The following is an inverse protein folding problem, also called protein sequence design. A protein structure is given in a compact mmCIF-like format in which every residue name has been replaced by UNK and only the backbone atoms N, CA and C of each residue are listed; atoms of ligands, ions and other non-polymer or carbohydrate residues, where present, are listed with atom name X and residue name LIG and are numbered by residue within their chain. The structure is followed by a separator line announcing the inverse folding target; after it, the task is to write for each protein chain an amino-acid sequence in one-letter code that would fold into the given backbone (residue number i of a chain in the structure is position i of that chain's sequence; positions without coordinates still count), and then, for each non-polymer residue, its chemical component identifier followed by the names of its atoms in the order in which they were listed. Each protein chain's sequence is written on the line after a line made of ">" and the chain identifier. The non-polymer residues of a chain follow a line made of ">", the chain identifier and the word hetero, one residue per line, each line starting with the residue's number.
data_IF_486953088611
#
_entry.id   IF_486953088611
#
_cell.length_a   1.000
_cell.length_b   1.000
_cell.length_c   1.000
_cell.angle_alpha   90.00
_cell.angle_beta   90.00
_cell.angle_gamma   90.00
#
_symmetry.space_group_name_H-M   'P 1'
#
loop_
_entity.id
_entity.type
_entity.pdbx_description
1 polymer ?
#
# COMPACT_ATOMS: atom_id res chain seq x y z
N UNK A 1 -7.78 -10.12 -14.98
CA UNK A 1 -8.29 -9.25 -14.62
C UNK A 1 -7.41 -8.41 -13.11
N UNK A 2 -7.17 -7.50 -13.06
CA UNK A 2 -6.38 -6.95 -12.11
C UNK A 2 -6.72 -7.37 -10.25
N UNK A 3 -6.15 -7.31 -9.61
CA UNK A 3 -7.18 -7.61 -8.33
C UNK A 3 -7.03 -6.26 -7.15
N UNK A 4 -8.32 -6.35 -7.38
CA UNK A 4 -8.49 -4.82 -5.96
C UNK A 4 -8.29 -5.30 -4.89
N UNK A 5 -7.54 -4.06 -4.41
CA UNK A 5 -6.39 -4.42 -3.05
C UNK A 5 -7.35 -3.28 -2.31
N UNK A 6 -7.62 -2.97 -0.79
CA UNK A 6 -8.12 -2.32 0.03
C UNK A 6 -7.37 -2.47 1.35
N UNK A 7 -6.32 -1.27 1.36
CA UNK A 7 -5.16 -1.34 2.13
C UNK A 7 -5.42 -0.43 3.60
N UNK A 8 -5.69 -0.35 4.86
CA UNK A 8 -5.61 0.31 5.69
C UNK A 8 -4.03 0.73 5.96
N UNK A 9 -3.58 1.71 6.05
CA UNK A 9 -2.27 2.24 6.64
C UNK A 9 -2.41 2.78 7.57
N UNK A 10 -2.20 2.13 9.31
CA UNK A 10 -2.79 2.66 10.19
C UNK A 10 -1.59 3.75 10.97
N UNK A 11 -0.83 3.48 10.33
CA UNK A 11 0.22 4.40 10.94
C UNK A 11 1.15 4.44 12.41
N UNK A 12 1.25 5.19 12.86
CA UNK A 12 1.62 5.53 14.42
C UNK A 12 0.42 5.74 15.25
N UNK A 13 -0.82 4.47 15.03
CA UNK A 13 -1.88 4.69 15.91
C UNK A 13 -2.17 3.21 16.04
N UNK A 14 -3.24 3.50 17.54
CA UNK A 14 -3.75 2.24 18.69
C UNK A 14 -2.50 1.45 19.14
N UNK A 15 -3.02 1.15 20.12
CA UNK A 15 -2.68 -0.41 20.73
C UNK A 15 -2.88 -1.50 20.74
N UNK A 16 -2.37 -2.45 21.32
CA UNK A 16 -2.42 -4.01 20.83
C UNK A 16 -4.11 -4.12 20.91
N UNK A 17 -4.77 -3.91 22.91
CA UNK A 17 -5.93 -3.84 23.00
C UNK A 17 -7.09 -3.49 21.81
N UNK A 18 -6.33 -1.72 21.67
CA UNK A 18 -7.81 -1.49 20.28
C UNK A 18 -7.07 -1.77 19.46
N UNK A 19 -5.98 -2.19 18.70
CA UNK A 19 -6.57 -3.36 17.22
C UNK A 19 -6.99 -4.35 17.53
N UNK A 20 -7.20 -5.13 18.95
CA UNK A 20 -7.98 -6.51 18.57
C UNK A 20 -9.46 -5.69 18.60
N UNK A 21 -9.36 -4.97 19.50
CA UNK A 21 -11.14 -4.33 19.57
C UNK A 21 -11.80 -4.06 17.76
N UNK A 22 -10.95 -3.44 17.27
CA UNK A 22 -11.34 -2.76 16.07
C UNK A 22 -11.37 -3.90 15.16
N UNK A 23 -9.81 -4.72 15.16
CA UNK A 23 -10.40 -5.71 13.95
C UNK A 23 -11.42 -6.81 14.46
N UNK A 24 -11.92 -7.22 15.59
CA UNK A 24 -13.37 -7.49 16.28
C UNK A 24 -14.79 -7.17 15.71
N UNK A 25 -14.40 -5.78 15.48
CA UNK A 25 -15.52 -5.15 15.52
C UNK A 25 -15.63 -4.70 13.47
N UNK A 26 -14.54 -4.75 12.78
CA UNK A 26 -14.78 -4.59 11.56
C UNK A 26 -14.98 -6.05 10.42
N UNK A 27 -14.58 -7.59 11.50
CA UNK A 27 -14.69 -8.36 10.90
C UNK A 27 -15.86 -8.98 10.25
N UNK A 28 -17.10 -8.83 11.13
CA UNK A 28 -18.32 -9.13 11.12
C UNK A 28 -19.24 -8.38 9.50
N UNK A 29 -18.38 -7.11 9.50
CA UNK A 29 -18.48 -5.63 8.67
C UNK A 29 -18.28 -6.33 7.41
N UNK A 30 -17.03 -6.61 7.24
CA UNK A 30 -16.66 -7.18 5.78
C UNK A 30 -16.61 -8.40 5.42
N UNK A 31 -17.23 -9.49 5.88
CA UNK A 31 -17.94 -10.89 6.25
C UNK A 31 -18.16 -11.14 4.94
N UNK A 32 -17.53 -12.14 3.71
CA UNK A 32 -18.06 -11.84 2.58
C UNK A 32 -17.97 -11.30 1.67
N UNK A 33 -17.17 -10.21 1.76
CA UNK A 33 -16.84 -9.17 0.61
C UNK A 33 -15.52 -10.07 0.16
N UNK A 34 -15.35 -10.56 -1.20
CA UNK A 34 -14.63 -11.05 -1.28
C UNK A 34 -14.05 -10.61 -2.75
N UNK A 35 -14.66 -9.67 -3.46
CA UNK A 35 -14.18 -9.15 -4.86
C UNK A 35 -12.52 -8.30 -4.48
N UNK A 36 -12.49 -7.68 -3.10
CA UNK A 36 -11.32 -7.17 -3.34
C UNK A 36 -10.13 -8.13 -2.13
N UNK A 37 -8.78 -7.81 -2.10
CA UNK A 37 -8.42 -8.49 -0.88
C UNK A 37 -8.41 -7.25 0.28
N UNK A 38 -8.66 -7.57 1.38
CA UNK A 38 -9.05 -6.32 2.46
C UNK A 38 -7.66 -6.65 3.79
N UNK A 39 -6.98 -5.53 3.81
CA UNK A 39 -5.43 -5.67 4.45
C UNK A 39 -5.78 -4.09 5.50
N UNK A 40 -5.08 -4.78 6.56
CA UNK A 40 -4.58 -3.98 7.55
C UNK A 40 -3.32 -3.61 7.78
N UNK A 41 -2.37 -3.11 7.08
CA UNK A 41 -1.10 -2.58 7.58
C UNK A 41 -1.20 -1.99 9.26
N UNK A 42 -0.48 -2.52 10.23
CA UNK A 42 -0.74 -2.09 11.29
C UNK A 42 0.49 -1.63 11.92
N UNK A 43 1.20 -0.94 13.19
CA UNK A 43 2.64 -1.13 13.94
C UNK A 43 3.08 -2.29 14.16
N UNK A 44 4.34 -2.22 14.27
CA UNK A 44 5.20 -3.51 14.46
C UNK A 44 4.74 -4.30 16.07
N UNK A 45 4.35 -3.58 16.82
CA UNK A 45 3.44 -3.93 18.08
C UNK A 45 2.69 -4.77 18.70
N UNK A 46 1.60 -4.29 17.13
CA UNK A 46 0.33 -4.71 17.24
C UNK A 46 0.38 -5.99 16.12
N UNK A 47 1.36 -5.93 15.58
CA UNK A 47 1.11 -6.95 13.94
C UNK A 47 0.55 -8.95 15.05
N UNK A 48 1.14 -9.30 15.91
CA UNK A 48 0.91 -10.78 16.52
C UNK A 48 -0.56 -10.73 17.05
N UNK A 49 -1.17 -9.26 18.19
CA UNK A 49 -2.17 -9.01 18.12
C UNK A 49 -3.83 -9.16 16.82
N UNK A 50 -3.39 -8.35 15.99
CA UNK A 50 -3.82 -8.45 14.65
C UNK A 50 -4.22 -9.52 14.29
N UNK A 51 -2.83 -10.32 13.96
CA UNK A 51 -3.20 -11.82 12.79
C UNK A 51 -4.10 -12.53 13.51
N UNK A 52 -3.96 -12.70 15.55
CA UNK A 52 -4.66 -13.58 16.26
C UNK A 52 -6.21 -13.05 16.15
N UNK A 53 -6.36 -11.98 16.12
CA UNK A 53 -7.81 -10.93 16.24
C UNK A 53 -8.71 -11.93 14.57
N UNK A 54 -7.68 -11.28 13.45
CA UNK A 54 -7.80 -11.75 12.24
C UNK A 54 -8.25 -13.20 11.63
N UNK A 55 -8.00 -13.95 12.49
CA UNK A 55 -7.81 -15.49 12.52
C UNK A 55 -9.21 -16.12 12.16
N UNK A 56 -9.73 -16.48 11.18
CA UNK A 56 -10.61 -17.10 10.22
C UNK A 56 -11.68 -16.03 9.42
N UNK A 57 -11.15 -14.73 9.40
CA UNK A 57 -12.03 -13.86 8.97
C UNK A 57 -11.07 -13.56 7.78
N UNK A 58 -12.01 -12.83 6.61
CA UNK A 58 -11.13 -12.85 5.16
C UNK A 58 -10.18 -11.22 5.11
N UNK A 59 -9.83 -10.86 6.47
CA UNK A 59 -8.83 -9.57 6.61
C UNK A 59 -7.80 -10.05 6.75
N UNK A 60 -6.53 -9.54 5.96
CA UNK A 60 -5.39 -9.87 6.02
C UNK A 60 -4.70 -8.84 6.70
N UNK A 61 -3.65 -9.24 7.15
CA UNK A 61 -2.28 -8.45 8.31
C UNK A 61 -1.04 -8.18 7.47
N UNK A 62 -0.94 -6.76 7.21
CA UNK A 62 0.24 -6.43 7.04
C UNK A 62 1.58 -5.71 8.22
N UNK A 63 2.45 -5.55 7.18
CA UNK A 63 3.53 -4.23 8.33
C UNK A 63 3.88 -2.95 7.62
N UNK A 64 4.31 -1.97 8.53
CA UNK A 64 4.39 -0.36 7.76
C UNK A 64 5.14 -0.11 6.95
N UNK A 65 6.30 -1.20 7.40
CA UNK A 65 8.15 -1.60 6.84
C UNK A 65 8.57 -2.98 7.40
N UNK A 66 9.87 -3.03 5.93
CA UNK A 66 10.39 -4.33 6.58
C UNK A 66 12.37 -3.84 6.21
N UNK A 67 13.06 -4.25 6.99
CA UNK A 67 14.48 -4.11 6.55
C UNK A 67 14.95 -5.06 5.60
N UNK A 68 15.93 -4.96 4.76
CA UNK A 68 16.27 -5.52 3.60
C UNK A 68 17.63 -6.31 4.20
N UNK A 69 18.06 -6.67 5.39
CA UNK A 69 18.88 -7.68 5.99
C UNK A 69 18.23 -8.65 6.85
N UNK A 70 18.78 -10.26 6.65
CA UNK A 70 18.22 -10.46 6.75
C UNK A 70 18.30 -11.08 9.04
N UNK A 71 19.55 -9.93 9.32
CA UNK A 71 19.92 -9.80 10.50
C UNK A 71 21.08 -9.20 11.12
N UNK A 72 21.53 -8.70 12.03
CA UNK A 72 22.54 -7.70 11.97
C UNK A 72 22.21 -6.89 13.01
N UNK A 73 23.66 -5.99 13.00
CA UNK A 73 23.79 -4.70 13.93
C UNK A 73 22.73 -3.59 13.37
N UNK A 74 21.54 -4.04 13.16
CA UNK A 74 20.31 -2.86 13.29
C UNK A 74 19.64 -2.28 14.22
N UNK A 75 19.58 -1.70 14.99
CA UNK A 75 19.02 -1.68 16.23
C UNK A 75 17.48 -0.90 16.07
N UNK A 76 16.65 -1.43 16.39
CA UNK A 76 15.04 -1.18 15.87
C UNK A 76 14.36 -1.52 14.91
N UNK A 77 15.30 -2.20 13.69
CA UNK A 77 15.21 -2.56 12.61
C UNK A 77 14.48 -4.04 12.45
N UNK A 78 13.44 -4.22 11.78
CA UNK A 78 12.50 -5.84 11.83
C UNK A 78 12.61 -6.37 10.63
N UNK A 79 12.97 -7.87 10.57
CA UNK A 79 13.78 -8.07 9.42
C UNK A 79 12.15 -9.02 9.22
N UNK A 80 12.58 -9.71 7.47
CA UNK A 80 11.45 -10.47 6.99
C UNK A 80 11.59 -11.92 7.66
N UNK A 81 12.41 -12.57 8.07
CA UNK A 81 12.03 -13.80 9.08
C UNK A 81 11.32 -13.39 10.25
N UNK A 82 11.32 -12.14 11.01
CA UNK A 82 10.40 -11.86 12.29
C UNK A 82 9.10 -11.24 11.84
N UNK A 83 8.76 -11.12 10.82
CA UNK A 83 7.26 -10.86 10.11
C UNK A 83 6.76 -11.65 10.10
N UNK A 84 7.63 -12.88 8.34
CA UNK A 84 7.28 -14.14 8.35
C UNK A 84 6.53 -15.19 9.66
N UNK A 85 7.51 -14.94 10.86
CA UNK A 85 6.91 -15.99 11.68
C UNK A 85 5.61 -15.36 12.57
N UNK A 86 5.51 -14.43 12.64
CA UNK A 86 4.10 -13.82 13.05
C UNK A 86 2.82 -13.63 12.38
N UNK A 87 3.00 -14.50 11.23
CA UNK A 87 1.69 -14.40 10.35
C UNK A 87 1.49 -13.30 9.23
N UNK A 88 2.60 -12.29 9.06
CA UNK A 88 2.87 -11.36 8.14
C UNK A 88 2.26 -11.67 6.55
N UNK A 89 1.23 -11.01 6.19
CA UNK A 89 1.11 -11.67 4.60
C UNK A 89 1.84 -10.21 3.50
N UNK A 90 1.43 -9.07 4.34
CA UNK A 90 1.74 -7.91 3.59
C UNK A 90 2.57 -6.76 3.79
N UNK A 91 3.07 -5.72 3.00
CA UNK A 91 4.08 -4.93 3.68
C UNK A 91 4.29 -3.98 2.82
N UNK A 92 4.28 -2.29 3.52
CA UNK A 92 4.36 -1.07 3.12
C UNK A 92 5.92 -1.08 2.99
N UNK A 93 6.35 -0.46 2.27
CA UNK A 93 7.61 -0.23 1.60
C UNK A 93 7.13 1.20 0.98
N UNK A 94 8.17 2.34 1.59
CA UNK A 94 8.86 3.17 0.82
C UNK A 94 7.86 4.64 1.02
N UNK A 95 6.92 3.93 1.65
CA UNK A 95 5.75 4.95 2.05
C UNK A 95 6.21 6.84 2.48
N UNK A 96 5.39 8.05 1.98
CA UNK A 96 6.16 9.32 2.02
C UNK A 96 7.03 9.56 2.83
N UNK A 97 6.28 9.39 4.32
CA UNK A 97 6.63 9.54 5.49
C UNK A 97 8.26 8.90 5.50
N UNK A 98 7.75 7.76 5.56
CA UNK A 98 9.54 7.22 5.71
C UNK A 98 10.47 8.05 4.83
N UNK A 99 10.06 8.00 3.76
CA UNK A 99 11.25 8.96 2.75
C UNK A 99 11.29 10.61 2.97
N UNK A 100 10.54 11.03 3.58
CA UNK A 100 10.54 12.31 3.50
C UNK A 100 11.15 12.17 5.36
N UNK A 101 10.93 11.59 6.61
CA UNK A 101 11.23 12.07 8.24
C UNK A 101 12.24 10.54 8.17
N UNK A 102 12.57 10.10 7.64
CA UNK A 102 13.26 8.39 7.90
C UNK A 102 14.68 8.29 7.09
N UNK A 103 14.63 8.99 5.58
CA UNK A 103 15.73 9.32 4.86
C UNK A 103 15.26 7.93 3.71
N UNK A 104 14.65 7.38 3.56
CA UNK A 104 14.54 6.07 2.94
C UNK A 104 14.57 6.89 1.57
N UNK A 105 14.84 5.81 0.76
CA UNK A 105 15.42 6.57 -0.85
C UNK A 105 15.03 5.59 -1.81
N UNK A 106 14.66 5.98 -3.55
CA UNK A 106 14.68 4.46 -4.18
C UNK A 106 14.92 3.53 -4.07
N UNK A 107 16.73 3.58 -3.69
CA UNK A 107 17.48 2.14 -3.38
C UNK A 107 17.32 1.80 -2.41
N UNK A 108 16.79 2.51 -0.96
CA UNK A 108 16.70 1.63 -0.32
C UNK A 108 14.85 0.93 -0.44
N UNK A 109 14.15 2.06 -1.13
CA UNK A 109 13.33 0.91 -1.31
C UNK A 109 12.86 -0.31 -2.16
N UNK A 110 14.15 -0.11 -3.01
CA UNK A 110 14.09 -1.45 -4.24
C UNK A 110 14.98 -2.49 -3.28
N UNK A 111 15.65 -2.27 -2.36
CA UNK A 111 16.24 -3.59 -1.39
C UNK A 111 15.16 -3.96 -0.46
N UNK A 112 14.48 -3.34 0.02
CA UNK A 112 13.01 -3.97 0.78
C UNK A 112 12.50 -4.52 0.04
N UNK A 113 12.17 -3.81 -1.31
CA UNK A 113 10.96 -4.79 -1.97
C UNK A 113 11.51 -5.96 -2.39
N UNK A 114 12.84 -6.56 -2.96
CA UNK A 114 13.43 -7.54 -3.14
C UNK A 114 13.52 -8.27 -2.16
N UNK A 115 13.52 -8.13 -0.60
CA UNK A 115 14.25 -8.62 0.33
C UNK A 115 12.17 -9.26 1.20
N UNK A 116 11.25 -8.24 0.68
CA UNK A 116 9.48 -8.72 1.01
C UNK A 116 9.34 -10.00 -0.14
N UNK A 117 9.72 -9.36 -1.38
CA UNK A 117 9.26 -10.89 -2.24
C UNK A 117 10.29 -12.25 -2.14
N UNK A 118 11.63 -12.01 -2.12
CA UNK A 118 12.51 -13.48 -1.31
C UNK A 118 11.44 -13.65 -0.31
N UNK A 119 11.26 -13.37 0.77
CA UNK A 119 10.60 -13.91 2.22
C UNK A 119 9.10 -14.50 1.28
N UNK A 120 8.17 -13.87 0.55
CA UNK A 120 6.87 -14.32 0.02
C UNK A 120 6.13 -13.20 1.00
N UNK A 121 6.43 -12.15 0.48
CA UNK A 121 5.26 -11.37 0.91
C UNK A 121 4.78 -10.83 -0.34
N UNK A 122 3.65 -9.79 -0.16
CA UNK A 122 2.99 -8.79 -1.03
C UNK A 122 3.50 -7.46 -0.79
N UNK A 123 4.21 -7.36 -1.94
CA UNK A 123 4.49 -5.65 -1.10
C UNK A 123 3.81 -4.57 -1.45
N UNK A 124 3.90 -3.70 -1.25
CA UNK A 124 3.03 -2.35 -1.23
C UNK A 124 3.94 -1.29 -1.81
N UNK A 125 4.19 -0.92 -2.47
CA UNK A 125 5.44 -0.21 -3.11
C UNK A 125 5.00 1.38 -3.19
N UNK A 126 5.33 2.23 -1.94
CA UNK A 126 4.69 3.81 -2.15
C UNK A 126 5.72 4.75 -2.95
N UNK A 127 5.22 5.69 -3.82
CA UNK A 127 5.66 6.35 -4.84
C UNK A 127 4.68 7.47 -5.05
N UNK A 128 5.75 8.91 -5.30
CA UNK A 128 4.42 10.17 -5.99
C UNK A 128 5.48 10.91 -5.44
N UNK A 129 5.23 12.34 -6.21
CA UNK A 129 5.73 13.23 -6.51
C UNK A 129 5.38 14.67 -4.87
N UNK A 130 5.83 15.27 -4.26
CA UNK A 130 6.00 16.34 -4.08
C UNK A 130 5.24 17.37 -4.09
N UNK A 131 5.13 18.37 -3.34
CA UNK A 131 4.29 19.84 -4.07
C UNK A 131 5.30 20.52 -4.80
N UNK A 132 6.18 21.11 -4.58
CA UNK A 132 7.51 21.62 -5.21
C UNK A 132 7.34 20.50 -7.11
N UNK A 133 7.69 19.51 -7.24
CA UNK A 133 7.71 18.86 -8.59
C UNK A 133 6.27 18.89 -8.80
N UNK A 134 5.62 18.87 -8.09
CA UNK A 134 3.84 18.80 -9.17
C UNK A 134 3.43 20.71 -9.46
N UNK A 135 4.09 21.21 -9.13
CA UNK A 135 3.99 22.57 -9.30
C UNK A 135 4.65 23.17 -10.57
N UNK A 136 6.04 22.47 -10.41
CA UNK A 136 6.88 22.18 -12.12
C UNK A 136 6.04 21.31 -13.23
N UNK A 137 5.24 20.68 -12.91
CA UNK A 137 4.73 20.21 -13.95
C UNK A 137 5.82 19.02 -14.33
N UNK A 138 6.10 18.26 -13.16
CA UNK A 138 7.40 17.11 -13.44
C UNK A 138 6.83 15.96 -12.85
N UNK A 139 5.48 15.69 -12.78
CA UNK A 139 5.08 14.42 -12.01
C UNK A 139 5.08 13.26 -12.36
N UNK A 140 4.75 13.64 -14.43
CA UNK A 140 5.27 12.43 -14.81
C UNK A 140 6.30 11.65 -14.76
N UNK A 141 7.66 12.25 -15.05
CA UNK A 141 9.01 12.35 -15.06
C UNK A 141 9.64 11.73 -13.42
N UNK A 142 8.92 11.92 -12.41
CA UNK A 142 9.18 11.76 -10.43
C UNK A 142 8.52 10.45 -10.64
N UNK A 143 7.63 10.20 -11.02
CA UNK A 143 6.56 8.76 -11.11
C UNK A 143 7.33 7.65 -11.79
N UNK A 144 7.52 8.16 -12.75
CA UNK A 144 8.11 6.92 -13.94
C UNK A 144 9.58 6.93 -13.31
N UNK A 145 10.20 7.76 -12.98
CA UNK A 145 12.09 7.89 -12.38
C UNK A 145 11.91 6.68 -11.47
N UNK A 146 11.03 7.07 -9.72
CA UNK A 146 10.61 6.36 -8.77
C UNK A 146 9.87 5.04 -9.23
N UNK A 147 9.21 4.81 -10.36
CA UNK A 147 8.48 3.47 -10.47
C UNK A 147 9.96 1.93 -10.74
N UNK A 148 10.77 2.77 -12.11
CA UNK A 148 11.88 2.56 -12.73
C UNK A 148 13.17 1.92 -11.53
N UNK A 149 13.26 3.04 -10.80
CA UNK A 149 14.33 2.59 -9.56
C UNK A 149 13.83 1.57 -8.27
N UNK A 150 12.46 1.90 -8.03
CA UNK A 150 12.16 0.62 -6.55
C UNK A 150 12.15 -0.45 -7.33
N UNK A 151 11.85 -1.06 -8.52
CA UNK A 151 11.42 -2.14 -9.83
C UNK A 151 12.72 -2.57 -10.36
N UNK A 152 14.21 -1.82 -10.17
CA UNK A 152 15.13 -2.22 -11.33
C UNK A 152 15.55 -3.67 -10.34
N UNK A 153 15.58 -4.53 -11.49
CA UNK A 153 16.53 -6.17 -11.26
C UNK A 153 15.27 -6.65 -10.58
N UNK A 154 14.28 -6.31 -10.01
CA UNK A 154 13.09 -7.22 -10.15
C UNK A 154 12.36 -8.13 -11.38
N UNK A 155 12.46 -9.76 -11.03
CA UNK A 155 12.15 -10.34 -11.94
C UNK A 155 10.77 -10.36 -12.22
N UNK A 156 10.24 -10.25 -13.87
CA UNK A 156 8.68 -10.69 -14.34
C UNK A 156 7.47 -11.17 -13.43
N UNK A 157 8.23 -12.47 -13.02
CA UNK A 157 7.31 -13.12 -12.55
C UNK A 157 7.19 -12.66 -10.90
N UNK A 158 7.72 -11.90 -10.05
CA UNK A 158 7.69 -11.55 -9.02
C UNK A 158 6.63 -10.56 -8.68
N UNK A 159 6.46 -9.63 -10.19
CA UNK A 159 5.65 -8.09 -10.44
C UNK A 159 4.06 -8.91 -9.58
N UNK A 160 3.53 -10.48 -9.62
CA UNK A 160 2.27 -10.54 -9.51
C UNK A 160 2.26 -10.17 -7.85
N UNK A 161 3.42 -10.19 -7.13
CA UNK A 161 3.30 -9.84 -5.94
C UNK A 161 3.61 -8.29 -5.33
N UNK A 162 3.50 -7.75 -6.42
CA UNK A 162 3.65 -6.41 -6.03
C UNK A 162 2.44 -5.68 -6.27
N UNK A 163 2.19 -4.32 -5.81
CA UNK A 163 1.11 -3.97 -6.03
C UNK A 163 1.84 -2.29 -5.31
N UNK A 164 1.50 -1.34 -6.56
CA UNK A 164 2.00 0.02 -6.64
C UNK A 164 1.00 0.93 -5.73
N UNK A 165 1.60 1.97 -4.68
CA UNK A 165 0.86 2.84 -4.08
C UNK A 165 1.00 4.06 -4.62
N UNK A 166 0.12 5.15 -5.64
CA UNK A 166 0.43 6.54 -5.80
C UNK A 166 -0.17 7.33 -4.83
N UNK A 167 0.92 7.82 -4.06
CA UNK A 167 1.01 8.48 -3.02
C UNK A 167 0.79 10.64 -3.30
N UNK A 168 0.18 11.26 -4.07
CA UNK A 168 0.61 12.20 -4.12
C UNK A 168 0.19 12.99 -3.11
N UNK A 169 2.20 13.12 -2.76
CA UNK A 169 2.37 13.75 -1.35
C UNK A 169 2.04 15.20 -1.28
N UNK A 170 1.72 16.20 -2.09
CA UNK A 170 0.79 17.29 -1.80
C UNK A 170 -0.04 17.17 -1.47
N UNK A 171 -1.50 16.03 -1.58
CA UNK A 171 -2.48 16.16 -0.89
C UNK A 171 -2.55 15.05 0.05
N UNK A 172 -1.37 14.76 1.23
CA UNK A 172 -1.51 14.08 1.85
C UNK A 172 -1.02 14.90 3.23
N UNK A 173 -2.47 15.05 3.85
CA UNK A 173 -2.09 15.73 5.31
C UNK A 173 -2.68 17.23 6.00
N UNK A 174 -2.91 17.78 3.99
CA UNK A 174 -2.55 19.06 3.97
C UNK A 174 -4.38 19.54 4.04
N UNK A 175 -5.08 18.75 3.74
CA UNK A 175 -6.34 19.02 3.31
C UNK A 175 -6.96 19.16 1.86
N UNK A 176 -5.71 19.03 1.16
CA UNK A 176 -5.99 18.93 -0.52
C UNK A 176 -6.19 17.54 -0.85
N UNK A 177 -6.99 17.24 -1.95
CA UNK A 177 -7.00 15.73 -2.82
C UNK A 177 -7.16 16.30 -3.79
N UNK A 178 -6.41 15.30 -4.45
CA UNK A 178 -6.16 14.71 -6.08
C UNK A 178 -7.51 14.64 -6.50
N UNK A 179 -8.34 15.16 -8.04
CA UNK A 179 -9.30 14.67 -8.41
C UNK A 179 -8.76 12.74 -9.00
N UNK A 180 -10.75 12.37 -9.04
CA UNK A 180 -10.30 11.24 -9.70
C UNK A 180 -9.40 10.57 -10.96
N UNK A 181 -9.52 12.21 -11.37
CA UNK A 181 -9.15 12.24 -13.06
C UNK A 181 -7.70 11.81 -12.68
N UNK A 182 -7.39 12.73 -11.98
CA UNK A 182 -5.42 13.10 -11.58
C UNK A 182 -4.82 11.77 -10.85
N UNK A 183 -6.38 11.30 -10.43
CA UNK A 183 -5.58 10.23 -9.72
C UNK A 183 -5.59 9.16 -10.62
N UNK A 184 -6.45 8.75 -11.53
CA UNK A 184 -6.24 7.89 -12.69
C UNK A 184 -5.20 8.32 -14.10
N UNK A 185 -5.00 9.59 -14.31
CA UNK A 185 -4.01 9.98 -14.91
C UNK A 185 -2.63 9.38 -14.23
N UNK A 186 -2.46 9.76 -13.39
CA UNK A 186 -0.71 9.66 -12.94
C UNK A 186 -0.65 7.58 -12.85
N UNK A 187 -1.82 7.11 -11.77
CA UNK A 187 -1.72 5.85 -12.19
C UNK A 187 -1.79 5.14 -13.31
N UNK A 188 -2.51 6.11 -14.19
CA UNK A 188 -1.98 5.84 -15.84
C UNK A 188 -0.42 5.56 -16.90
N UNK A 189 0.32 6.72 -16.54
CA UNK A 189 1.41 7.00 -16.15
C UNK A 189 2.58 5.94 -15.51
N UNK A 190 2.25 5.60 -14.32
CA UNK A 190 3.21 4.25 -13.44
C UNK A 190 2.73 3.15 -14.38
N UNK A 191 1.30 2.71 -14.68
CA UNK A 191 1.06 1.57 -15.71
C UNK A 191 1.84 1.44 -17.00
N UNK A 192 2.00 2.57 -17.43
CA UNK A 192 2.45 2.69 -18.83
C UNK A 192 4.17 2.56 -18.98
N UNK A 193 5.07 2.83 -17.71
CA UNK A 193 6.44 2.83 -16.93
C UNK A 193 6.39 1.12 -16.87
N UNK A 194 5.76 0.79 -16.48
CA UNK A 194 5.82 -0.42 -16.14
C UNK A 194 5.09 -1.71 -16.90
N UNK A 195 4.64 -0.84 -18.02
CA UNK A 195 4.52 -1.69 -19.59
C UNK A 195 6.14 -1.63 -20.37
N UNK A 196 6.52 -0.51 -20.59
CA UNK A 196 7.61 0.20 -21.14
C UNK A 196 8.91 -1.20 -19.86
N UNK A 197 9.12 -1.46 -19.71
CA UNK A 197 9.91 -1.86 -18.30
C UNK A 197 9.44 -3.63 -18.82
N UNK A 198 8.50 -4.34 -18.18
CA UNK A 198 7.81 -5.44 -18.22
C UNK A 198 6.86 -5.86 -19.19
N UNK A 199 6.67 -5.62 -20.23
CA UNK A 199 5.78 -5.69 -21.71
C UNK A 199 4.14 -4.95 -21.05
N UNK A 200 2.95 -5.07 -21.48
CA UNK A 200 1.95 -4.91 -21.40
C UNK A 200 1.05 -5.94 -20.57
N UNK A 201 1.16 -7.27 -20.91
CA UNK A 201 0.84 -8.25 -20.19
C UNK A 201 1.23 -7.90 -18.85
N UNK A 202 2.57 -7.99 -17.80
CA UNK A 202 2.56 -7.81 -16.85
C UNK A 202 2.11 -6.25 -16.31
N UNK A 203 2.08 -5.20 -17.05
CA UNK A 203 1.53 -4.32 -16.26
C UNK A 203 -0.36 -4.28 -16.44
N UNK A 204 -0.92 -4.64 -17.21
CA UNK A 204 -2.27 -4.85 -16.81
C UNK A 204 -2.98 -6.18 -15.84
N UNK A 205 -1.10 -6.78 -15.44
CA UNK A 205 -2.02 -7.45 -14.37
C UNK A 205 -1.45 -7.02 -13.00
N UNK A 206 -0.84 -5.93 -13.08
CA UNK A 206 -0.26 -5.49 -12.26
C UNK A 206 -1.54 -4.45 -11.10
N UNK A 207 -1.29 -4.24 -10.14
CA UNK A 207 -2.34 -3.64 -9.16
C UNK A 207 -1.75 -2.44 -8.44
N UNK A 208 -2.59 -1.29 -8.76
CA UNK A 208 -2.14 -0.09 -8.48
C UNK A 208 -3.01 0.91 -7.65
N UNK A 209 -2.58 1.21 -6.74
CA UNK A 209 -3.14 1.77 -5.33
C UNK A 209 -3.38 3.17 -5.85
N UNK A 210 -4.29 3.79 -5.23
CA UNK A 210 -4.51 5.41 -5.10
C UNK A 210 -4.27 5.07 -3.57
N UNK A 211 -3.22 6.20 -2.99
CA UNK A 211 -2.38 6.56 -1.14
C UNK A 211 -2.79 7.63 -1.03
N UNK A 212 -3.35 8.45 -1.40
CA UNK A 212 -3.75 10.48 -1.22
C UNK A 212 -5.08 10.30 -0.59
N UNK A 213 -5.77 10.69 0.08
CA UNK A 213 -7.17 11.39 1.04
C UNK A 213 -8.41 10.05 0.44
N UNK A 214 -8.24 8.90 0.23
CA UNK A 214 -9.17 8.42 0.31
C UNK A 214 -10.12 8.17 1.15
N UNK A 215 -11.89 8.39 0.96
CA UNK A 215 -12.49 7.94 2.34
C UNK A 215 -13.82 7.40 1.89
N UNK A 216 -14.98 7.35 2.68
CA UNK A 216 -16.79 6.66 2.44
C UNK A 216 -16.75 7.49 0.93
N UNK A 217 -17.10 9.20 0.85
CA UNK A 217 -17.74 9.94 0.09
C UNK A 217 -16.91 9.92 -1.64
N UNK A 218 -15.46 9.52 -1.30
CA UNK A 218 -14.63 9.21 -2.72
C UNK A 218 -14.43 8.13 -3.50
N UNK A 219 -14.27 7.29 -2.75
CA UNK A 219 -13.93 5.49 -2.86
C UNK A 219 -14.67 4.92 -4.28
N UNK A 220 -16.03 4.91 -4.11
CA UNK A 220 -17.07 5.04 -5.33
C UNK A 220 -16.24 5.44 -6.94
N UNK A 221 -16.03 6.51 -7.23
CA UNK A 221 -15.44 7.71 -7.55
C UNK A 221 -14.29 7.17 -8.79
N UNK A 222 -13.78 7.08 -7.38
CA UNK A 222 -12.02 6.70 -7.35
C UNK A 222 -11.98 5.56 -7.96
N UNK A 223 -12.61 4.65 -7.49
CA UNK A 223 -12.40 2.87 -7.79
C UNK A 223 -13.57 2.55 -9.10
N UNK A 224 -14.03 3.62 -9.70
CA UNK A 224 -14.40 3.71 -10.83
C UNK A 224 -13.50 4.30 -12.53
N UNK A 225 -12.41 4.28 -11.59
CA UNK A 225 -11.21 5.10 -12.82
C UNK A 225 -10.57 3.67 -12.66
N UNK A 226 -9.81 3.94 -14.31
CA UNK A 226 -9.86 2.72 -15.03
C UNK A 226 -8.24 2.19 -14.60
N UNK A 227 -7.22 3.46 -14.18
CA UNK A 227 -5.85 2.53 -13.59
C UNK A 227 -5.99 2.64 -11.83
N UNK A 228 -7.20 2.66 -11.60
CA UNK A 228 -7.33 3.08 -9.92
C UNK A 228 -7.50 1.57 -9.55
N UNK A 229 -6.70 0.45 -8.95
CA UNK A 229 -7.05 -1.24 -8.55
C UNK A 229 -7.21 -1.22 -7.19
N UNK A 230 -7.60 0.01 -6.55
CA UNK A 230 -7.75 -0.04 -4.95
C UNK A 230 -7.16 1.21 -4.18
N UNK A 231 -7.17 1.08 -3.04
CA UNK A 231 -6.34 2.02 -1.77
C UNK A 231 -5.93 1.84 -0.70
N UNK A 232 -4.81 2.77 -0.65
CA UNK A 232 -4.22 2.80 0.71
C UNK A 232 -4.63 3.62 1.38
N UNK A 233 -5.09 3.32 2.66
CA UNK A 233 -6.19 4.26 2.95
C UNK A 233 -5.67 4.55 4.88
N UNK A 234 -5.06 6.00 4.98
CA UNK A 234 -4.53 6.12 6.38
C UNK A 234 -5.78 6.32 7.49
N UNK A 235 -6.18 8.13 7.70
CA UNK A 235 -6.88 7.63 8.75
C UNK A 235 -8.45 7.21 8.79
N UNK A 236 -9.24 7.19 7.30
CA UNK A 236 -10.30 6.43 7.45
C UNK A 236 -10.12 5.14 7.70
N UNK A 237 -9.47 4.26 7.79
CA UNK A 237 -9.18 2.51 7.83
C UNK A 237 -8.73 2.68 9.48
N UNK A 238 -8.44 3.74 10.35
CA UNK A 238 -8.99 3.76 11.76
C UNK A 238 -10.50 3.65 12.70
N UNK A 239 -11.60 4.06 11.57
CA UNK A 239 -12.88 3.79 12.12
C UNK A 239 -13.22 3.01 11.14
N UNK A 240 -14.13 2.01 11.61
CA UNK A 240 -14.50 0.70 10.93
C UNK A 240 -15.96 1.25 10.26
N UNK A 241 -16.51 2.06 10.75
CA UNK A 241 -18.13 2.49 9.24
C UNK A 241 -17.09 2.95 8.22
N UNK A 242 -16.12 3.83 8.28
CA UNK A 242 -15.86 4.27 6.71
C UNK A 242 -15.02 3.59 6.34
N UNK A 243 -13.91 2.57 6.92
CA UNK A 243 -13.52 1.92 6.08
C UNK A 243 -14.21 0.50 5.30
N UNK A 244 -15.89 0.19 6.24
CA UNK A 244 -16.36 -0.83 5.71
C UNK A 244 -16.82 0.05 4.61
N UNK A 245 -17.37 1.32 4.40
CA UNK A 245 -18.29 2.02 3.16
C UNK A 245 -17.21 1.77 2.12
N UNK A 246 -15.93 1.77 1.92
CA UNK A 246 -14.35 2.20 1.30
C UNK A 246 -14.55 0.55 0.67
N UNK A 247 -14.43 -0.56 1.23
CA UNK A 247 -14.82 -1.91 1.05
C UNK A 247 -16.06 -2.00 0.21
N UNK A 248 -16.97 -1.45 0.90
CA UNK A 248 -18.21 -1.88 0.06
C UNK A 248 -17.98 -1.26 -1.43
N UNK A 249 -17.62 0.05 -1.34
CA UNK A 249 -17.34 0.45 -2.89
C UNK A 249 -16.66 -0.67 -4.02
N UNK A 250 -15.71 -1.38 -3.21
CA UNK A 250 -14.63 -2.27 -4.13
C UNK A 250 -15.58 -3.32 -4.43
N UNK A 251 -16.37 -3.43 -3.77
CA UNK A 251 -17.69 -5.65 -3.81
C UNK A 251 -19.03 -4.48 -4.67
N UNK A 252 -18.98 -3.33 -5.05
CA UNK A 252 -20.18 -2.67 -5.62
C UNK A 252 -19.97 -3.17 -7.81
#
# INVERSE_FOLDING_TARGET
>A
MRRTVIAGNWKMNMTPAQTAAVIKELAPCVAGKDACDIVLCVPYVDIATAVEAAKGTNIKIGAENIHFEEKGAYTGEISAAMLKEIGTEYVIIGHSERRQYFGETDTTVNLRTKAALAAGFKAIVCLGEVKEERLAGITDEVVSMQTKLDLAGIPAEDLKNVIIAYEPVWAIGTGLTATPEQADETCGVIRATVAALYGNEVAEEMTIQYGGSMNDKNASELLAKVNVDGGLIGGASLKVDAFTAIVDAANA
#
